data_IF_749005468962
#
_entry.id   IF_749005468962
#
_cell.length_a   1.000
_cell.length_b   1.000
_cell.length_c   1.000
_cell.angle_alpha   90.00
_cell.angle_beta   90.00
_cell.angle_gamma   90.00
#
_symmetry.space_group_name_H-M   'P 1'
#
loop_
_entity.id
_entity.type
_entity.pdbx_description
1 polymer ?
#
# COMPACT_ATOMS: atom_id res chain seq x y z
N UNK A 1 21.24 15.66 17.02
CA UNK A 1 20.99 14.12 16.26
C UNK A 1 19.42 14.43 16.24
N UNK A 2 18.94 14.37 15.30
CA UNK A 2 17.47 13.99 15.40
C UNK A 2 17.37 12.48 15.05
N UNK A 3 16.80 11.96 16.29
CA UNK A 3 16.56 10.49 16.69
C UNK A 3 15.43 10.31 15.05
N UNK A 4 16.09 9.44 14.48
CA UNK A 4 15.03 8.98 13.76
C UNK A 4 14.05 8.18 14.39
N UNK A 5 13.16 9.09 13.96
CA UNK A 5 11.61 8.53 14.70
C UNK A 5 10.97 7.02 14.20
N UNK A 6 11.09 6.48 14.56
CA UNK A 6 10.71 5.03 14.67
C UNK A 6 8.94 5.25 14.66
N UNK A 7 8.31 5.50 13.59
CA UNK A 7 7.23 6.05 12.68
C UNK A 7 6.25 4.76 13.37
N UNK A 8 6.64 3.80 13.16
CA UNK A 8 5.80 2.16 13.53
C UNK A 8 5.42 2.17 15.13
N UNK A 9 6.22 2.38 15.71
CA UNK A 9 6.42 2.79 16.83
C UNK A 9 5.47 3.84 17.55
N UNK A 10 5.57 4.81 16.87
CA UNK A 10 4.61 6.25 17.13
C UNK A 10 3.12 5.93 16.92
N UNK A 11 2.88 5.31 15.70
CA UNK A 11 1.74 4.58 14.79
C UNK A 11 1.04 3.70 16.05
N UNK A 12 1.76 2.78 16.85
CA UNK A 12 1.44 2.08 17.94
C UNK A 12 1.23 2.17 19.46
N UNK A 13 1.82 3.48 19.61
CA UNK A 13 1.46 4.29 20.61
C UNK A 13 0.23 5.13 20.76
N UNK A 14 -0.01 5.33 19.69
CA UNK A 14 -1.05 6.32 19.11
C UNK A 14 -2.45 5.33 18.78
N UNK A 15 -2.37 3.98 18.17
CA UNK A 15 -3.45 3.09 18.21
C UNK A 15 -3.90 1.87 18.79
N UNK A 16 -2.68 1.76 20.03
CA UNK A 16 -2.68 0.73 20.93
C UNK A 16 -1.82 -0.48 20.42
N UNK A 17 -1.85 -1.23 21.57
CA UNK A 17 -0.37 -2.31 20.60
C UNK A 17 -1.52 -3.36 19.97
N UNK A 18 -1.27 -4.39 19.43
CA UNK A 18 -1.65 -5.40 18.54
C UNK A 18 -1.98 -6.49 19.47
N UNK A 19 -3.39 -7.15 19.10
CA UNK A 19 -4.20 -7.63 19.55
C UNK A 19 -4.61 -9.08 18.80
N UNK A 20 -3.77 -9.20 17.41
CA UNK A 20 -3.69 -10.33 16.42
C UNK A 20 -2.51 -11.42 17.13
N UNK A 21 -2.60 -12.79 17.03
CA UNK A 21 -1.44 -13.52 16.98
C UNK A 21 -0.80 -13.33 16.03
N UNK A 22 0.58 -13.62 15.98
CA UNK A 22 1.34 -13.27 15.29
C UNK A 22 1.65 -15.02 13.62
N UNK A 23 1.57 -15.82 14.42
CA UNK A 23 1.89 -16.67 14.14
C UNK A 23 0.81 -17.02 12.87
N UNK A 24 -0.22 -16.48 12.94
CA UNK A 24 -1.68 -16.88 11.73
C UNK A 24 -1.64 -16.18 10.22
N UNK A 25 -0.87 -15.00 10.14
CA UNK A 25 -0.34 -14.07 9.14
C UNK A 25 0.69 -14.35 8.98
N UNK A 26 1.90 -15.17 9.08
CA UNK A 26 2.83 -14.94 8.48
C UNK A 26 2.51 -16.27 7.24
N UNK A 27 2.12 -16.79 7.52
CA UNK A 27 1.53 -17.74 6.40
C UNK A 27 0.71 -16.69 5.25
N UNK A 28 -0.41 -16.01 5.43
CA UNK A 28 -1.06 -15.79 4.28
C UNK A 28 -0.77 -13.89 3.63
N UNK A 29 1.34 -13.85 4.22
CA UNK A 29 1.66 -12.69 3.63
C UNK A 29 2.34 -13.67 2.46
N UNK A 30 3.08 -14.83 2.94
CA UNK A 30 3.89 -15.23 2.22
C UNK A 30 2.90 -15.88 0.90
N UNK A 31 1.56 -16.04 1.23
CA UNK A 31 0.98 -16.65 -0.33
C UNK A 31 0.09 -15.21 -0.70
N UNK A 32 0.38 -14.19 -0.21
CA UNK A 32 -0.04 -13.12 -1.39
C UNK A 32 0.91 -12.42 -1.71
N UNK A 33 2.47 -12.18 -1.21
CA UNK A 33 4.01 -12.16 -2.03
C UNK A 33 3.85 -12.97 -3.08
N UNK A 34 3.76 -14.22 -3.02
CA UNK A 34 3.70 -14.97 -3.95
C UNK A 34 3.26 -14.94 -5.36
N UNK A 35 1.87 -14.47 -4.95
CA UNK A 35 0.54 -13.71 -5.92
C UNK A 35 1.01 -12.95 -6.60
N UNK A 36 1.37 -12.06 -5.46
CA UNK A 36 1.95 -10.85 -6.31
C UNK A 36 3.44 -10.32 -7.45
N UNK A 37 4.17 -11.16 -6.80
CA UNK A 37 5.34 -12.11 -7.51
C UNK A 37 6.23 -10.68 -7.07
N UNK A 38 5.87 -9.82 -6.05
CA UNK A 38 6.81 -8.85 -5.28
C UNK A 38 6.27 -8.69 -3.39
N UNK A 39 7.04 -8.15 -2.42
CA UNK A 39 7.00 -7.91 -1.38
C UNK A 39 6.65 -7.08 -1.16
N UNK A 40 5.81 -6.49 0.22
CA UNK A 40 5.26 -5.62 0.72
C UNK A 40 5.80 -4.95 2.11
N UNK A 41 5.87 -3.86 2.17
CA UNK A 41 6.60 -2.85 3.53
C UNK A 41 5.99 -4.08 4.25
N UNK A 42 7.46 -3.75 5.09
CA UNK A 42 7.05 -5.11 6.60
C UNK A 42 6.49 -3.81 7.91
N UNK A 43 6.80 -2.62 7.68
CA UNK A 43 5.76 -1.62 8.42
C UNK A 43 4.31 -1.94 8.13
N UNK A 44 3.98 -1.85 7.20
CA UNK A 44 2.78 -1.90 6.92
C UNK A 44 2.05 -3.33 6.74
N UNK A 45 2.90 -4.46 7.17
CA UNK A 45 2.00 -5.82 7.26
C UNK A 45 2.21 -5.87 9.17
N UNK A 46 3.18 -5.24 9.39
CA UNK A 46 2.95 -5.09 11.48
C UNK A 46 1.47 -4.32 11.57
N UNK A 47 1.29 -3.57 11.07
CA UNK A 47 -0.08 -2.30 11.05
C UNK A 47 -1.09 -3.26 10.91
N UNK A 48 -1.05 -3.59 9.62
CA UNK A 48 -2.32 -5.02 9.48
C UNK A 48 -2.46 -5.51 10.21
N UNK A 49 -1.54 -6.79 10.47
CA UNK A 49 -1.85 -7.81 11.36
C UNK A 49 -2.30 -7.51 12.82
N UNK A 50 -1.53 -6.34 13.31
CA UNK A 50 -2.03 -5.73 14.09
C UNK A 50 -3.19 -4.65 14.53
N UNK A 51 -4.39 -4.46 13.11
CA UNK A 51 -5.27 -3.69 13.36
C UNK A 51 -6.64 -4.04 12.09
N UNK A 52 -6.24 -4.57 11.14
CA UNK A 52 -6.69 -5.31 10.10
C UNK A 52 -7.94 -6.46 10.45
N UNK A 53 -9.32 -6.43 10.46
CA UNK A 53 -9.76 -5.75 9.23
C UNK A 53 -10.47 -4.62 9.78
N UNK A 54 -10.32 -2.95 8.95
CA UNK A 54 -10.75 -1.91 10.30
C UNK A 54 -10.64 -0.35 9.32
N UNK A 55 -11.23 0.53 9.56
CA UNK A 55 -11.86 1.86 8.99
C UNK A 55 -10.88 2.51 10.39
N UNK A 56 -9.71 3.00 10.19
CA UNK A 56 -9.02 3.60 10.79
C UNK A 56 -9.47 5.01 11.05
N UNK A 57 -10.14 5.26 12.29
CA UNK A 57 -10.81 7.13 12.43
C UNK A 57 -11.53 7.30 11.40
N UNK A 58 -12.52 6.67 10.95
CA UNK A 58 -13.29 6.70 9.68
C UNK A 58 -12.92 7.13 8.40
N UNK A 59 -11.38 7.03 8.69
CA UNK A 59 -10.94 7.53 7.01
C UNK A 59 -9.94 6.14 6.34
N UNK A 60 -8.96 6.20 7.10
CA UNK A 60 -8.08 4.76 6.31
C UNK A 60 -8.90 3.42 5.91
N UNK A 61 -9.21 2.88 4.97
CA UNK A 61 -9.35 1.41 5.13
C UNK A 61 -8.16 0.48 5.08
N UNK A 62 -8.13 -1.04 6.26
CA UNK A 62 -7.37 -1.63 5.47
C UNK A 62 -8.04 -3.09 6.05
N UNK A 63 -7.51 -3.81 4.56
CA UNK A 63 -7.73 -5.37 4.84
C UNK A 63 -6.98 -6.01 5.46
N UNK A 64 -7.56 -7.44 6.04
CA UNK A 64 -7.52 -8.36 6.31
C UNK A 64 -6.14 -9.02 5.39
N UNK A 65 -4.86 -9.16 6.07
CA UNK A 65 -3.79 -10.08 4.75
C UNK A 65 -4.26 -11.45 4.15
N UNK A 66 -5.43 -11.83 4.04
CA UNK A 66 -6.04 -12.63 3.53
C UNK A 66 -6.44 -12.70 2.03
N UNK A 67 -7.49 -13.53 1.40
CA UNK A 67 -8.44 -13.37 -0.13
C UNK A 67 -8.76 -12.24 0.01
N UNK A 68 -9.26 -11.26 0.85
CA UNK A 68 -9.90 -9.87 0.78
C UNK A 68 -9.01 -9.29 0.14
N UNK A 69 -7.61 -9.27 0.75
CA UNK A 69 -6.29 -8.13 0.28
C UNK A 69 -5.79 -8.97 -1.41
N UNK A 70 -5.93 -9.59 -1.30
CA UNK A 70 -5.35 -10.27 -2.73
C UNK A 70 -6.63 -9.63 -3.80
N UNK A 71 -7.88 -10.08 -3.15
CA UNK A 71 -9.42 -9.57 -4.54
C UNK A 71 -9.18 -8.18 -4.67
N UNK A 72 -8.67 -7.20 -3.26
CA UNK A 72 -8.78 -5.65 -3.50
C UNK A 72 -7.59 -5.50 -4.14
N UNK A 73 -6.25 -5.87 -4.05
CA UNK A 73 -5.21 -5.11 -4.54
C UNK A 73 -5.08 -5.92 -6.51
N UNK A 74 -5.73 -6.89 -6.81
CA UNK A 74 -6.35 -6.79 -8.08
C UNK A 74 -7.36 -6.38 -8.82
N UNK A 75 -8.12 -5.99 -8.07
CA UNK A 75 -9.27 -4.93 -8.90
C UNK A 75 -8.84 -3.76 -8.67
N UNK A 76 -8.26 -3.51 -8.29
CA UNK A 76 -7.23 -1.56 -8.27
C UNK A 76 -6.80 -1.97 -9.54
N UNK A 77 -5.30 -2.98 -9.07
CA UNK A 77 -4.74 -2.77 -9.99
C UNK A 77 -4.97 -2.89 -11.62
N UNK A 78 -6.34 -3.79 -11.60
CA UNK A 78 -6.72 -3.50 -12.95
C UNK A 78 -7.62 -1.99 -13.42
N UNK A 79 -8.17 -2.00 -12.76
CA UNK A 79 -9.06 -0.39 -12.60
C UNK A 79 -7.73 0.75 -13.23
N UNK A 80 -6.87 0.69 -12.63
CA UNK A 80 -5.69 1.33 -12.94
C UNK A 80 -5.19 1.50 -13.90
N UNK A 81 -5.04 -0.07 -14.51
CA UNK A 81 -4.43 -0.10 -15.95
C UNK A 81 -5.44 0.11 -17.03
N UNK A 82 -6.41 -0.15 -16.29
CA UNK A 82 -8.01 0.35 -17.92
C UNK A 82 -7.18 1.93 -18.03
N UNK A 83 -7.69 2.48 -16.99
CA UNK A 83 -7.32 3.99 -16.66
C UNK A 83 -6.28 4.70 -18.18
N UNK A 84 -6.93 5.53 -18.93
CA UNK A 84 -6.62 6.38 -20.06
C UNK A 84 -5.85 7.94 -19.04
N UNK A 85 -4.67 7.58 -18.65
CA UNK A 85 -3.90 8.86 -18.44
C UNK A 85 -3.71 9.71 -19.18
N UNK A 86 -3.49 10.72 -18.78
CA UNK A 86 -3.08 12.22 -19.60
C UNK A 86 -1.46 11.87 -19.80
N UNK A 87 -1.39 12.90 -21.08
CA UNK A 87 0.33 12.67 -21.15
C UNK A 87 0.98 13.65 -20.72
N UNK A 88 0.42 14.28 -19.37
CA UNK A 88 1.54 15.10 -19.00
C UNK A 88 1.32 14.58 -17.23
N UNK A 89 1.12 13.51 -16.94
CA UNK A 89 0.17 12.92 -15.62
C UNK A 89 1.62 13.06 -14.97
N UNK A 90 2.16 13.63 -13.88
CA UNK A 90 3.38 13.62 -12.96
C UNK A 90 3.03 12.55 -11.94
N UNK A 91 3.63 11.62 -12.53
CA UNK A 91 3.95 10.50 -11.27
C UNK A 91 5.36 9.95 -11.41
N UNK A 92 5.79 10.34 -10.04
CA UNK A 92 7.42 9.77 -9.42
C UNK A 92 7.91 8.97 -9.38
N UNK A 93 8.89 8.78 -10.39
CA UNK A 93 10.03 7.53 -10.56
C UNK A 93 8.99 6.71 -11.83
N UNK A 94 8.12 7.41 -11.97
CA UNK A 94 7.05 6.96 -13.45
C UNK A 94 7.29 7.70 -14.47
N UNK A 95 7.92 9.07 -14.54
CA UNK A 95 8.54 9.80 -15.18
C UNK A 95 8.52 9.48 -16.77
N UNK A 96 8.98 8.52 -17.37
CA UNK A 96 9.40 8.08 -18.38
C UNK A 96 8.89 6.85 -19.13
N UNK A 97 8.08 6.59 -18.33
CA UNK A 97 6.98 5.41 -18.29
C UNK A 97 5.60 5.27 -18.82
N UNK A 98 5.54 6.92 -17.54
CA UNK A 98 4.16 6.49 -17.46
C UNK A 98 3.27 5.86 -15.89
N UNK A 99 2.51 6.16 -15.14
CA UNK A 99 2.04 5.34 -14.31
C UNK A 99 1.76 3.88 -14.49
N UNK A 100 2.20 2.79 -13.81
CA UNK A 100 2.53 1.19 -13.80
C UNK A 100 1.98 0.84 -12.16
N UNK A 101 1.10 -0.33 -12.66
CA UNK A 101 0.49 -0.66 -11.51
C UNK A 101 0.68 -2.30 -11.53
N UNK A 102 0.87 -3.32 -10.28
CA UNK A 102 1.27 -4.56 -10.14
C UNK A 102 2.46 -4.71 -10.46
N UNK A 103 2.90 -6.04 -9.76
CA UNK A 103 3.97 -6.58 -10.28
C UNK A 103 5.42 -5.71 -9.19
N UNK A 104 6.42 -6.72 -9.73
CA UNK A 104 7.64 -6.22 -8.87
C UNK A 104 8.26 -4.67 -8.87
N UNK A 105 7.64 -3.83 -9.89
CA UNK A 105 8.64 -2.70 -10.70
C UNK A 105 7.35 -1.59 -10.93
N UNK A 106 6.14 -2.13 -10.39
CA UNK A 106 4.55 -1.46 -10.33
C UNK A 106 4.47 -1.09 -8.98
N UNK A 107 2.86 0.19 -8.90
CA UNK A 107 2.59 0.40 -7.84
C UNK A 107 1.59 -0.85 -7.23
N UNK A 108 1.95 -0.78 -5.80
CA UNK A 108 0.71 -2.03 -5.50
C UNK A 108 0.13 -1.01 -4.35
N UNK A 109 -1.51 -1.18 -4.42
CA UNK A 109 -2.50 -0.99 -3.86
C UNK A 109 -2.32 -1.76 -2.61
N UNK A 110 -2.06 -0.48 -1.24
CA UNK A 110 -2.51 -0.82 0.41
C UNK A 110 -3.53 -0.68 0.87
N UNK A 111 -4.17 0.57 0.47
CA UNK A 111 -5.38 0.74 1.24
C UNK A 111 -5.87 1.70 0.69
N UNK A 112 -7.50 2.16 0.79
CA UNK A 112 -8.13 3.54 0.51
C UNK A 112 -8.55 4.19 1.27
N UNK A 113 -8.95 5.55 1.14
CA UNK A 113 -9.52 6.40 1.80
C UNK A 113 -11.46 6.82 1.56
N UNK A 114 -11.79 7.10 3.23
CA UNK A 114 -13.08 7.28 2.70
C UNK A 114 -13.69 8.94 1.98
N UNK A 115 -12.69 9.33 1.17
CA UNK A 115 -12.61 10.52 0.08
C UNK A 115 -12.07 9.89 -1.18
N UNK A 116 -11.78 8.23 -1.31
CA UNK A 116 -11.49 7.95 -2.77
C UNK A 116 -9.92 7.71 -3.10
N UNK A 117 -9.16 8.33 -2.32
CA UNK A 117 -7.65 8.61 -2.48
C UNK A 117 -7.26 7.01 -2.48
N UNK A 118 -6.35 6.23 -2.94
CA UNK A 118 -5.56 5.24 -3.21
C UNK A 118 -4.55 5.34 -2.75
N UNK A 119 -3.76 4.31 -1.78
CA UNK A 119 -2.56 4.75 -1.19
C UNK A 119 -1.93 3.34 -2.09
N UNK A 120 -0.60 3.78 -2.64
CA UNK A 120 0.39 3.04 -3.22
C UNK A 120 1.70 2.60 -2.62
N UNK A 121 1.76 1.73 -2.84
CA UNK A 121 3.49 1.22 -2.52
C UNK A 121 4.47 1.47 -3.95
N UNK A 122 5.52 1.73 -3.82
CA UNK A 122 6.55 1.70 -5.03
C UNK A 122 7.78 2.00 -4.30
N UNK A 123 8.50 0.45 -4.75
CA UNK A 123 9.67 -0.34 -4.27
C UNK A 123 10.47 0.28 -5.77
N UNK A 124 11.85 1.40 -4.87
CA UNK A 124 12.45 1.49 -5.28
C UNK A 124 13.69 0.71 -6.27
N UNK A 125 14.18 0.70 -7.51
CA UNK A 125 14.38 -0.07 -7.82
C UNK A 125 16.04 -0.30 -7.67
N UNK A 126 16.52 0.93 -7.61
CA UNK A 126 17.99 0.91 -7.30
C UNK A 126 18.12 0.78 -5.52
N UNK A 127 17.70 0.98 -4.73
CA UNK A 127 17.87 1.12 -3.34
C UNK A 127 16.97 0.07 -2.54
N UNK A 128 16.07 -0.36 -3.83
CA UNK A 128 14.79 -1.17 -2.95
C UNK A 128 13.97 -0.52 -1.29
N UNK A 129 14.27 0.65 -1.81
CA UNK A 129 13.57 1.49 -0.68
C UNK A 129 12.07 1.32 -1.04
N UNK A 130 11.54 1.29 0.30
CA UNK A 130 9.95 1.82 0.01
C UNK A 130 9.21 3.11 0.19
N UNK A 131 8.60 3.56 -1.10
CA UNK A 131 8.24 4.63 -1.06
C UNK A 131 6.61 4.85 -0.96
N UNK A 132 5.72 5.68 -0.65
CA UNK A 132 3.97 5.43 -0.76
C UNK A 132 3.94 6.88 -1.78
N UNK A 133 2.58 6.78 -2.71
CA UNK A 133 1.91 7.72 -3.32
C UNK A 133 0.74 7.41 -3.23
N UNK A 134 -0.03 8.66 -3.27
CA UNK A 134 -1.66 8.69 -2.83
C UNK A 134 -1.75 8.81 -4.53
N UNK A 135 -3.20 8.14 -4.87
CA UNK A 135 -3.45 9.35 -6.28
C UNK A 135 -5.28 9.50 -5.36
N UNK A 136 -5.93 10.35 -6.17
CA UNK A 136 -7.05 10.67 -6.38
C UNK A 136 -8.07 9.78 -6.89
N UNK A 137 -8.88 9.12 -7.12
CA UNK A 137 -9.12 7.75 -8.11
C UNK A 137 -10.15 9.18 -9.16
N UNK A 138 -10.78 10.21 -9.29
CA UNK A 138 -11.10 11.10 -9.87
C UNK A 138 -10.36 11.97 -10.49
N UNK A 139 -8.92 12.71 -9.58
CA UNK A 139 -8.12 13.85 -10.07
C UNK A 139 -6.78 13.09 -10.44
N UNK A 140 -6.13 12.67 -11.63
CA UNK A 140 -5.42 12.03 -12.57
C UNK A 140 -4.25 12.75 -12.11
N UNK A 141 -4.08 13.21 -10.28
CA UNK A 141 -2.70 13.65 -9.76
C UNK A 141 -2.13 12.59 -8.98
N UNK A 142 -0.87 12.70 -8.74
CA UNK A 142 -0.26 11.69 -7.39
C UNK A 142 0.69 12.96 -6.79
N UNK A 143 0.45 12.77 -5.46
CA UNK A 143 0.81 12.97 -4.20
C UNK A 143 1.69 11.98 -3.75
N UNK A 144 2.54 12.43 -3.11
CA UNK A 144 3.48 11.60 -1.72
C UNK A 144 3.81 12.29 0.41
#
# INVERSE_FOLDING_TARGET
MEGVMDYLRAVFAMLGESTAPAESSARQWRALEARLGTGLPDDYKAVVDAHAPVQMNGHLYLVSPDEGLAEYIERVVEEFRDTSWRDDVACRGFERTGPRFGGAAGMIPLADTDRGDYVFSVREPDTGAWRILTCDGDEQDFHE
#
